data_IF_295485819229
#
_entry.id   IF_295485819229
#
_cell.length_a   1.000
_cell.length_b   1.000
_cell.length_c   1.000
_cell.angle_alpha   90.00
_cell.angle_beta   90.00
_cell.angle_gamma   90.00
#
_symmetry.space_group_name_H-M   'P 1'
#
loop_
_entity.id
_entity.type
_entity.pdbx_description
1 polymer ?
#
# COMPACT_ATOMS: atom_id res chain seq x y z
N UNK A 1 -11.64 -1.80 -4.21
CA UNK A 1 -10.62 -2.53 -3.28
C UNK A 1 -11.57 -4.34 -2.66
N UNK A 2 -10.91 -5.25 -3.28
CA UNK A 2 -11.36 -6.59 -2.96
C UNK A 2 -9.97 -7.04 -1.81
N UNK A 3 -10.61 -7.63 -0.82
CA UNK A 3 -9.58 -8.03 0.15
C UNK A 3 -10.40 -9.51 0.43
N UNK A 4 -9.29 -10.69 0.53
CA UNK A 4 -9.96 -12.20 1.02
C UNK A 4 -8.51 -12.11 1.99
N UNK A 5 -9.60 -12.47 3.22
CA UNK A 5 -9.17 -13.17 4.47
C UNK A 5 -8.92 -14.87 4.30
N UNK A 6 -7.90 -14.93 4.79
CA UNK A 6 -6.71 -16.52 4.71
C UNK A 6 -6.96 -16.98 6.10
N UNK A 7 -6.82 -16.08 6.47
CA UNK A 7 -6.47 -16.72 8.51
C UNK A 7 -7.06 -15.47 8.94
N UNK A 8 -6.82 -15.98 10.24
CA UNK A 8 -7.42 -14.23 11.59
C UNK A 8 -5.80 -13.74 11.71
N UNK A 9 -6.06 -12.44 11.69
CA UNK A 9 -4.95 -11.50 11.37
C UNK A 9 -4.73 -11.09 13.09
N UNK A 10 -3.36 -11.61 13.63
CA UNK A 10 -3.53 -11.31 15.06
C UNK A 10 -3.41 -9.56 15.31
N UNK A 11 -3.56 -9.49 16.56
CA UNK A 11 -2.98 -8.10 16.86
C UNK A 11 -2.13 -8.04 17.38
N UNK A 12 -1.27 -6.71 17.94
CA UNK A 12 -0.50 -6.76 18.60
C UNK A 12 1.09 -7.64 18.74
N UNK A 13 0.67 -7.93 17.00
CA UNK A 13 1.72 -8.21 16.46
C UNK A 13 2.85 -7.45 15.22
N UNK A 14 3.71 -7.74 14.90
CA UNK A 14 4.48 -7.18 13.42
C UNK A 14 3.84 -7.78 12.56
N UNK A 15 3.49 -7.35 11.60
CA UNK A 15 2.83 -7.53 10.24
C UNK A 15 3.63 -6.84 9.37
N UNK A 16 4.03 -7.39 7.71
CA UNK A 16 4.31 -6.97 6.63
C UNK A 16 3.16 -6.35 5.94
N UNK A 17 2.68 -5.49 5.18
CA UNK A 17 1.84 -5.46 4.33
C UNK A 17 2.61 -4.77 2.68
N UNK A 18 2.56 -5.96 2.01
CA UNK A 18 3.04 -5.85 0.74
C UNK A 18 2.33 -5.48 -0.54
N UNK A 19 2.81 -4.49 -1.67
CA UNK A 19 1.90 -4.50 -2.18
C UNK A 19 3.00 -3.88 -3.90
N UNK A 20 2.13 -4.29 -4.93
CA UNK A 20 2.80 -3.75 -5.97
C UNK A 20 1.96 -3.51 -7.20
N UNK A 21 2.20 -2.65 -7.99
CA UNK A 21 1.55 -2.43 -9.37
C UNK A 21 1.25 -3.07 -10.38
N UNK A 22 0.38 -3.93 -10.75
CA UNK A 22 0.08 -4.97 -12.06
C UNK A 22 0.11 -4.26 -13.30
N UNK A 23 -0.76 -3.23 -13.10
CA UNK A 23 -1.33 -2.57 -14.32
C UNK A 23 -0.95 -1.02 -14.16
N UNK A 24 -0.34 -0.15 -14.97
CA UNK A 24 -0.49 0.96 -15.12
C UNK A 24 -1.13 1.70 -16.22
N UNK A 25 -2.28 1.95 -16.51
CA UNK A 25 -2.93 3.10 -17.62
C UNK A 25 -2.82 4.03 -17.35
N UNK A 26 -3.31 4.98 -18.44
CA UNK A 26 -3.63 6.36 -18.42
C UNK A 26 -4.00 7.03 -16.99
N UNK A 27 -5.17 6.67 -16.73
CA UNK A 27 -5.92 7.41 -15.76
C UNK A 27 -6.61 6.05 -14.51
N UNK A 28 -5.98 5.01 -14.89
CA UNK A 28 -6.05 4.13 -13.56
C UNK A 28 -4.86 3.12 -13.39
N UNK A 29 -4.54 2.39 -12.31
CA UNK A 29 -3.45 1.85 -11.38
C UNK A 29 -4.14 0.55 -11.17
N UNK A 30 -3.67 -0.78 -11.35
CA UNK A 30 -4.09 -1.69 -10.55
C UNK A 30 -2.95 -2.00 -9.87
N UNK A 31 -3.25 -2.76 -8.69
CA UNK A 31 -2.35 -3.56 -7.82
C UNK A 31 -2.38 -4.79 -7.27
N UNK A 32 -1.36 -5.73 -6.52
CA UNK A 32 -1.89 -6.72 -5.72
C UNK A 32 -1.57 -6.28 -4.52
N UNK A 33 -1.63 -6.96 -3.50
CA UNK A 33 -1.08 -7.29 -2.28
C UNK A 33 -1.67 -8.45 -1.34
N UNK A 34 -0.94 -8.00 -0.35
CA UNK A 34 -1.22 -9.12 0.53
C UNK A 34 -0.40 -8.81 1.91
N UNK A 35 -1.14 -9.23 3.42
CA UNK A 35 -0.29 -8.93 4.67
C UNK A 35 0.19 -10.38 5.06
N UNK A 36 1.43 -10.74 5.49
CA UNK A 36 2.49 -11.48 6.13
C UNK A 36 2.42 -11.59 7.70
N UNK A 37 2.63 -12.18 8.09
CA UNK A 37 3.48 -12.68 9.51
C UNK A 37 4.99 -12.20 9.36
N UNK A 38 6.05 -12.73 10.68
CA UNK A 38 7.25 -12.47 10.26
C UNK A 38 7.64 -13.92 10.19
N UNK A 39 6.77 -14.96 10.19
CA UNK A 39 7.41 -16.25 9.14
C UNK A 39 7.18 -15.98 7.93
N UNK A 40 6.43 -14.97 7.38
CA UNK A 40 5.74 -14.88 5.69
C UNK A 40 4.47 -15.68 5.29
N UNK A 41 3.89 -16.04 6.20
CA UNK A 41 2.53 -16.69 6.20
C UNK A 41 1.93 -15.81 5.85
N UNK A 42 0.93 -15.93 4.66
CA UNK A 42 -0.11 -15.21 3.88
C UNK A 42 -1.34 -15.04 4.82
N UNK A 43 -2.24 -14.13 5.63
CA UNK A 43 -3.21 -13.59 5.86
C UNK A 43 -4.42 -13.49 5.20
N UNK A 44 -4.14 -12.12 4.60
CA UNK A 44 -4.60 -11.77 3.24
C UNK A 44 -4.70 -11.36 2.53
N UNK A 45 -5.16 -11.32 1.57
CA UNK A 45 -4.45 -10.72 0.27
C UNK A 45 -5.38 -9.53 -0.67
N UNK A 46 -4.97 -8.99 -1.88
CA UNK A 46 -5.66 -7.55 -1.72
C UNK A 46 -5.67 -8.02 -3.78
N UNK A 47 -6.44 -7.43 -3.94
CA UNK A 47 -6.48 -6.61 -5.63
C UNK A 47 -7.77 -5.54 -5.11
N UNK A 48 -6.73 -3.84 -5.86
CA UNK A 48 -6.91 -2.58 -5.73
C UNK A 48 -7.24 -2.07 -7.06
N UNK A 49 -7.82 -1.00 -7.59
CA UNK A 49 -8.15 -0.62 -8.85
C UNK A 49 -7.97 1.33 -8.06
N UNK A 50 -7.15 1.62 -8.65
CA UNK A 50 -7.08 3.17 -8.34
C UNK A 50 -7.23 4.01 -10.06
N UNK A 51 -7.79 5.45 -9.26
CA UNK A 51 -8.31 6.25 -10.18
C UNK A 51 -6.94 7.39 -10.15
N UNK A 52 -6.37 7.67 -11.01
CA UNK A 52 -5.27 8.83 -11.05
C UNK A 52 -5.95 10.06 -11.13
N UNK A 53 -5.89 10.82 -9.82
CA UNK A 53 -6.63 12.45 -10.41
C UNK A 53 -5.12 13.66 -9.86
N UNK A 54 -5.60 14.88 -10.08
CA UNK A 54 -4.77 15.98 -9.85
C UNK A 54 -4.63 15.88 -8.63
N UNK A 55 -3.49 16.23 -7.77
CA UNK A 55 -3.81 16.66 -6.53
C UNK A 55 -4.53 17.64 -5.55
N UNK A 56 -4.55 18.67 -6.50
CA UNK A 56 -5.22 20.13 -6.82
C UNK A 56 -6.95 19.81 -6.65
N UNK A 57 -7.27 19.03 -7.37
CA UNK A 57 -8.51 18.29 -7.55
C UNK A 57 -9.27 17.48 -6.18
N UNK A 58 -8.14 16.87 -5.54
CA UNK A 58 -8.45 15.98 -3.97
C UNK A 58 -8.37 16.23 -2.50
N UNK A 59 -7.41 17.75 -2.85
CA UNK A 59 -7.24 18.43 -1.49
C UNK A 59 -7.65 20.04 -1.66
N UNK A 60 -8.59 20.29 -0.55
CA UNK A 60 -8.98 21.87 -0.25
C UNK A 60 -7.59 22.60 0.37
N UNK A 61 -7.25 23.46 -0.62
CA UNK A 61 -6.16 24.72 -0.21
C UNK A 61 -5.30 25.01 -0.94
N UNK A 62 -4.79 25.86 -1.11
CA UNK A 62 -3.63 25.89 -2.20
C UNK A 62 -2.15 26.00 -2.09
N UNK A 63 -1.72 25.68 -0.82
CA UNK A 63 -0.30 25.16 -0.49
C UNK A 63 -0.46 23.47 0.52
N UNK A 64 -1.49 22.99 0.22
CA UNK A 64 -1.56 21.40 0.89
C UNK A 64 -0.07 20.72 0.16
N UNK A 65 -0.23 21.01 -0.75
CA UNK A 65 1.01 19.95 -1.69
C UNK A 65 2.62 20.62 -1.30
N UNK A 66 2.40 21.91 -0.66
CA UNK A 66 4.23 22.21 -0.04
C UNK A 66 4.46 22.26 1.49
N UNK A 67 2.75 22.58 2.32
CA UNK A 67 3.58 22.05 3.60
C UNK A 67 2.96 20.88 4.23
N UNK A 68 2.04 20.10 3.80
CA UNK A 68 1.50 18.77 4.36
C UNK A 68 2.10 17.79 3.50
N UNK A 69 2.09 17.41 2.42
CA UNK A 69 3.45 16.43 1.63
C UNK A 69 4.66 16.21 1.71
N UNK A 70 4.95 16.31 3.00
CA UNK A 70 6.27 16.24 3.57
C UNK A 70 6.71 14.56 3.57
N UNK A 71 7.74 14.70 2.96
CA UNK A 71 9.08 13.25 3.11
C UNK A 71 9.35 13.06 4.86
N UNK A 72 8.90 11.94 5.14
CA UNK A 72 9.27 11.73 6.87
C UNK A 72 10.15 10.40 6.94
N UNK A 73 11.78 10.81 6.89
CA UNK A 73 12.20 9.87 7.51
C UNK A 73 11.74 8.84 8.53
N UNK A 74 11.85 7.40 8.24
CA UNK A 74 11.61 6.30 8.94
C UNK A 74 12.97 5.89 10.01
N UNK A 75 12.91 6.25 11.30
CA UNK A 75 14.37 5.54 11.89
C UNK A 75 14.80 4.39 11.47
N UNK A 76 14.29 3.37 10.43
CA UNK A 76 14.42 1.87 9.96
C UNK A 76 13.77 2.10 8.76
N UNK A 77 14.27 1.97 7.43
CA UNK A 77 13.77 1.37 6.52
C UNK A 77 14.35 0.50 5.81
N UNK A 78 13.16 -0.34 5.20
CA UNK A 78 13.30 -1.98 5.14
C UNK A 78 14.19 -1.81 3.39
N UNK A 79 15.38 -2.71 3.54
CA UNK A 79 15.94 -2.11 2.34
C UNK A 79 16.06 -3.03 0.84
N UNK A 80 14.99 -4.12 1.47
CA UNK A 80 14.54 -5.09 0.05
C UNK A 80 13.72 -5.58 0.55
N UNK A 81 12.18 -6.05 -0.26
CA UNK A 81 11.73 -7.00 0.40
C UNK A 81 11.61 -8.13 -1.24
N UNK A 82 11.18 -9.77 -1.04
CA UNK A 82 10.90 -10.71 -2.59
C UNK A 82 9.51 -10.62 -2.32
N UNK A 83 9.21 -10.67 -3.42
CA UNK A 83 7.95 -11.00 -3.94
C UNK A 83 7.35 -11.96 -4.18
N UNK A 84 5.98 -12.72 -3.17
CA UNK A 84 6.02 -14.18 -3.70
C UNK A 84 5.78 -14.39 -5.40
N UNK A 85 6.33 -15.87 -5.26
CA UNK A 85 6.36 -16.62 -6.23
C UNK A 85 4.56 -16.96 -7.07
#
# INVERSE_FOLDING_TARGET
>A
MNIKYLKPVPLDQELRAVGWITSNRSRIFEGEGYICNTENEILATCTAKYMKQPVLTIVNGENFVEEQWIYVADDESPVSFELPK
#
